data_IF_322984365281
#
_entry.id   IF_322984365281
#
_cell.length_a   1.000
_cell.length_b   1.000
_cell.length_c   1.000
_cell.angle_alpha   90.00
_cell.angle_beta   90.00
_cell.angle_gamma   90.00
#
_symmetry.space_group_name_H-M   'P 1'
#
loop_
_entity.id
_entity.type
_entity.pdbx_description
1 polymer ?
#
# COMPACT_ATOMS: atom_id res chain seq x y z
N UNK A 1 -6.38 28.15 3.67
CA UNK A 1 -6.18 27.38 2.54
C UNK A 1 -6.72 26.32 2.25
N UNK A 2 -7.92 25.97 1.00
CA UNK A 2 -7.80 24.78 0.47
C UNK A 2 -7.00 25.12 -0.94
N UNK A 3 -6.48 23.11 -0.96
CA UNK A 3 -5.65 23.11 -1.96
C UNK A 3 -7.20 22.74 -2.76
N UNK A 4 -7.03 22.88 -3.89
CA UNK A 4 -7.89 22.68 -5.29
C UNK A 4 -7.90 21.45 -5.36
N UNK A 5 -9.20 20.82 -6.14
CA UNK A 5 -9.41 19.51 -6.36
C UNK A 5 -8.62 19.26 -7.47
N UNK A 6 -7.21 18.29 -7.48
CA UNK A 6 -6.89 17.88 -8.58
C UNK A 6 -7.17 17.19 -9.68
N UNK A 7 -6.65 16.96 -10.59
CA UNK A 7 -7.57 16.01 -11.23
C UNK A 7 -6.73 14.87 -11.28
N UNK A 8 -5.94 13.96 -10.56
CA UNK A 8 -5.63 12.76 -10.17
C UNK A 8 -5.74 12.66 -8.95
N UNK A 9 -5.88 11.09 -8.71
CA UNK A 9 -5.83 10.54 -7.29
C UNK A 9 -4.50 10.22 -6.61
N UNK A 10 -4.62 10.15 -5.26
CA UNK A 10 -3.79 9.79 -4.62
C UNK A 10 -3.97 8.47 -3.51
N UNK A 11 -3.53 7.22 -3.66
CA UNK A 11 -3.73 6.76 -2.28
C UNK A 11 -2.18 5.99 -2.00
N UNK A 12 -2.69 5.97 -0.64
CA UNK A 12 -1.68 5.64 0.98
C UNK A 12 -1.82 4.06 1.25
N UNK A 13 -0.72 3.79 1.15
CA UNK A 13 -0.64 2.31 1.68
C UNK A 13 0.43 2.07 2.67
N UNK A 14 0.50 1.03 3.54
CA UNK A 14 1.34 1.51 4.39
C UNK A 14 2.20 0.60 4.51
N UNK A 15 3.51 0.38 5.05
CA UNK A 15 4.84 -0.62 5.15
C UNK A 15 4.88 -0.75 5.93
N UNK A 16 5.12 -2.06 6.21
CA UNK A 16 5.55 -3.13 7.63
C UNK A 16 7.12 -3.67 7.21
N UNK A 17 7.23 -3.60 8.25
CA UNK A 17 8.93 -3.93 8.51
C UNK A 17 8.68 -5.74 9.05
N UNK A 18 8.18 -6.60 8.74
CA UNK A 18 8.41 -8.08 9.12
C UNK A 18 9.82 -8.75 9.33
N UNK A 19 10.45 -8.75 8.89
CA UNK A 19 11.68 -9.10 8.63
C UNK A 19 12.54 -8.99 10.16
N UNK A 20 12.24 -7.90 10.84
CA UNK A 20 12.44 -7.25 12.34
C UNK A 20 11.43 -7.85 13.08
N UNK A 21 10.54 -8.42 13.21
CA UNK A 21 9.25 -9.17 13.94
C UNK A 21 9.16 -10.65 13.72
N UNK A 22 10.30 -11.45 14.20
CA UNK A 22 10.35 -12.78 14.07
C UNK A 22 9.28 -13.70 14.43
N UNK A 23 8.11 -13.07 15.37
CA UNK A 23 7.09 -14.02 16.30
C UNK A 23 5.79 -12.84 15.88
N UNK A 24 5.70 -11.86 15.32
CA UNK A 24 4.66 -11.18 15.76
C UNK A 24 3.52 -11.59 14.70
N UNK A 25 1.95 -11.84 14.46
CA UNK A 25 1.15 -12.40 14.39
C UNK A 25 0.83 -11.19 13.09
N UNK A 26 0.91 -11.29 11.81
CA UNK A 26 1.17 -10.65 10.59
C UNK A 26 -0.50 -10.05 10.43
N UNK A 27 -1.11 -9.87 11.56
CA UNK A 27 -2.22 -9.57 11.03
C UNK A 27 -3.10 -8.21 11.38
N UNK A 28 -3.45 -7.44 10.97
CA UNK A 28 -4.58 -6.37 11.17
C UNK A 28 -4.96 -6.53 12.08
N UNK A 29 -5.14 -5.46 12.99
CA UNK A 29 -5.65 -5.05 14.21
C UNK A 29 -6.26 -3.64 14.74
N UNK A 30 -6.85 -3.26 16.18
CA UNK A 30 -6.30 -2.23 16.40
C UNK A 30 -5.51 -1.14 16.14
N UNK A 31 -4.61 -1.90 16.99
CA UNK A 31 -3.21 -1.20 17.23
C UNK A 31 -2.52 -1.16 15.58
N UNK A 32 -2.00 0.55 15.65
CA UNK A 32 -0.94 0.46 14.26
C UNK A 32 0.34 -0.14 14.78
N UNK A 33 0.63 -1.09 13.68
CA UNK A 33 1.64 -1.69 13.46
C UNK A 33 2.88 -1.55 12.07
N UNK A 34 2.00 -0.30 11.50
CA UNK A 34 2.96 -0.15 10.21
C UNK A 34 3.83 0.41 10.64
N UNK A 35 5.18 0.57 9.92
CA UNK A 35 6.86 1.25 10.30
C UNK A 35 6.67 2.45 9.19
N UNK A 36 6.69 2.63 8.25
CA UNK A 36 6.08 3.88 7.29
C UNK A 36 5.03 3.31 6.21
N UNK A 37 4.67 4.67 5.26
CA UNK A 37 3.60 4.81 4.41
C UNK A 37 4.34 5.14 2.99
N UNK A 38 3.51 5.19 2.15
CA UNK A 38 4.36 5.35 0.56
C UNK A 38 2.81 6.28 0.02
N UNK A 39 3.08 6.80 -0.97
CA UNK A 39 1.85 7.59 -1.56
C UNK A 39 1.97 6.82 -3.11
N UNK A 40 0.57 6.59 -4.39
CA UNK A 40 0.90 6.15 -5.23
C UNK A 40 -0.11 7.33 -5.46
N UNK A 41 0.14 7.93 -6.60
CA UNK A 41 -0.64 9.17 -7.50
C UNK A 41 -0.51 8.61 -8.85
N UNK A 42 -2.18 8.72 -9.39
CA UNK A 42 -2.29 8.81 -10.57
C UNK A 42 -3.35 9.49 -11.25
N UNK A 43 -3.57 9.10 -12.14
CA UNK A 43 -5.39 10.17 -13.06
C UNK A 43 -6.29 9.26 -12.58
N UNK A 44 -6.34 7.51 -12.46
CA UNK A 44 -7.49 6.77 -11.54
C UNK A 44 -7.44 6.11 -10.88
N UNK A 45 -8.17 5.64 -9.79
CA UNK A 45 -7.95 5.23 -8.75
C UNK A 45 -7.05 3.67 -8.64
N UNK A 46 -7.06 2.83 -9.92
CA UNK A 46 -6.38 1.94 -10.17
C UNK A 46 -4.63 1.99 -10.26
N UNK A 47 -4.62 3.21 -11.26
CA UNK A 47 -3.25 3.44 -11.66
C UNK A 47 -2.64 3.74 -10.19
N UNK A 48 -3.26 4.77 -9.61
CA UNK A 48 -2.72 5.00 -8.02
C UNK A 48 -2.60 4.12 -7.16
N UNK A 49 -3.55 3.10 -7.23
CA UNK A 49 -3.57 1.68 -6.36
C UNK A 49 -2.45 1.53 -6.34
N UNK A 50 -2.31 1.08 -7.96
CA UNK A 50 -1.24 -0.23 -8.27
C UNK A 50 0.28 0.48 -8.13
N UNK A 51 0.42 2.21 -7.89
CA UNK A 51 1.98 2.73 -7.61
C UNK A 51 2.11 2.12 -6.28
N UNK A 52 1.17 2.43 -5.26
CA UNK A 52 1.72 2.61 -4.04
C UNK A 52 1.46 1.21 -3.24
N UNK A 53 1.12 -0.02 -4.50
CA UNK A 53 1.22 -1.04 -3.65
C UNK A 53 2.34 -1.67 -4.04
N UNK A 54 3.07 -1.13 -5.31
CA UNK A 54 4.38 -1.32 -5.61
C UNK A 54 5.53 -0.49 -4.98
N UNK A 55 5.10 0.51 -4.53
CA UNK A 55 5.75 1.23 -3.83
C UNK A 55 5.92 0.93 -1.94
N UNK A 56 4.86 -0.18 -1.57
CA UNK A 56 5.27 -0.98 -0.52
C UNK A 56 5.69 -2.33 -0.59
N UNK A 57 6.37 -2.42 -1.71
CA UNK A 57 6.98 -3.79 -1.99
C UNK A 57 5.90 -4.78 -2.51
N UNK A 58 4.82 -4.90 -2.48
CA UNK A 58 4.02 -5.90 -2.21
C UNK A 58 3.78 -6.23 -4.07
N UNK A 59 4.53 -7.05 -4.48
CA UNK A 59 5.26 -7.20 -5.51
C UNK A 59 3.99 -8.18 -6.10
N UNK A 60 2.95 -7.75 -7.09
CA UNK A 60 1.83 -8.92 -7.51
C UNK A 60 2.36 -9.26 -8.89
N UNK A 61 2.54 -10.72 -8.88
CA UNK A 61 3.03 -11.67 -9.86
C UNK A 61 2.16 -11.74 -10.93
N UNK A 62 2.82 -11.39 -12.38
CA UNK A 62 2.20 -11.48 -13.61
C UNK A 62 1.36 -12.34 -14.03
N UNK A 63 2.06 -13.57 -13.61
CA UNK A 63 1.28 -14.98 -13.35
C UNK A 63 0.77 -16.02 -12.49
N UNK A 64 0.71 -17.15 -13.00
CA UNK A 64 0.38 -17.79 -11.17
C UNK A 64 -1.15 -18.25 -11.21
N UNK A 65 -1.80 -19.35 -9.99
CA UNK A 65 -2.64 -19.29 -9.33
C UNK A 65 -3.24 -18.95 -8.32
N UNK A 66 -4.41 -18.18 -8.37
CA UNK A 66 -5.09 -17.31 -6.94
C UNK A 66 -5.24 -18.52 -6.10
N UNK A 67 -4.97 -18.83 -4.66
CA UNK A 67 -5.00 -19.29 -3.72
C UNK A 67 -6.59 -18.57 -3.41
N UNK A 68 -7.72 -18.65 -2.65
CA UNK A 68 -9.21 -17.74 -2.52
C UNK A 68 -9.23 -18.76 -1.12
#
# INVERSE_FOLDING_TARGET
>A
GLVPNKPYGAVKAPVFSFSKMGLVEIALGPEMKSTGEVMGIGRTYSEALFKAINGANMRIPEDGTILM
#
